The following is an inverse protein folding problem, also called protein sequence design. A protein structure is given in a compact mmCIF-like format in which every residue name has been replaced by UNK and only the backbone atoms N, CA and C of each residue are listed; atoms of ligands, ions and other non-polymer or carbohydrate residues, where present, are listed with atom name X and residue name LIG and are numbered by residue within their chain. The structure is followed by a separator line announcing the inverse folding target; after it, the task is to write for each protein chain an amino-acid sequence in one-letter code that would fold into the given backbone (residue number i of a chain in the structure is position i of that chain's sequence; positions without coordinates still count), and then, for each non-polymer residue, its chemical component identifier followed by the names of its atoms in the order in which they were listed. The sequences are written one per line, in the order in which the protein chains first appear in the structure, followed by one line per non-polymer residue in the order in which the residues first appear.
data_IF_243757694235
#
_entry.id   IF_243757694235
#
_cell.length_a   1.000
_cell.length_b   1.000
_cell.length_c   1.000
_cell.angle_alpha   90.00
_cell.angle_beta   90.00
_cell.angle_gamma   90.00
#
_symmetry.space_group_name_H-M   'P 1'
#
loop_
_entity.id
_entity.type
_entity.pdbx_description
1 polymer ?
#
# COMPACT_ATOMS: atom_id res chain seq x y z
N UNK A 1 12.27 24.70 67.06
CA UNK A 1 12.72 23.54 66.41
C UNK A 1 12.19 23.41 65.17
N UNK A 2 12.90 24.15 63.80
CA UNK A 2 14.22 23.08 63.52
C UNK A 2 13.02 22.26 63.47
N UNK A 3 12.64 21.50 62.09
CA UNK A 3 13.21 20.61 60.47
C UNK A 3 12.90 21.63 59.09
N UNK A 4 13.64 22.40 58.78
CA UNK A 4 13.16 22.35 57.04
C UNK A 4 13.48 20.85 56.56
N UNK A 5 12.40 20.32 55.40
CA UNK A 5 13.07 19.46 54.73
C UNK A 5 12.50 19.99 53.14
N UNK A 6 13.54 20.68 52.39
CA UNK A 6 13.91 20.47 50.81
C UNK A 6 13.87 19.13 50.38
N UNK A 7 12.99 18.62 49.82
CA UNK A 7 12.65 17.72 48.46
C UNK A 7 12.65 18.39 47.24
N UNK A 8 13.69 18.43 46.51
CA UNK A 8 14.27 19.18 45.41
C UNK A 8 13.79 17.80 44.46
N UNK A 9 12.69 18.05 43.64
CA UNK A 9 12.31 17.27 42.29
C UNK A 9 13.30 17.61 40.88
N UNK A 10 14.51 17.16 40.51
CA UNK A 10 15.06 16.79 39.67
C UNK A 10 14.28 16.10 38.61
N UNK A 11 13.49 17.37 37.71
CA UNK A 11 13.08 16.65 36.42
C UNK A 11 14.07 16.97 35.83
N UNK A 12 14.51 15.35 35.43
CA UNK A 12 15.31 15.04 34.40
C UNK A 12 14.34 14.81 33.19
N UNK A 13 14.78 16.32 32.74
CA UNK A 13 14.22 16.46 31.12
C UNK A 13 15.11 14.98 30.07
N UNK A 14 13.35 14.16 29.93
CA UNK A 14 13.39 13.18 28.26
C UNK A 14 13.48 14.29 27.65
N UNK A 15 14.79 13.85 27.29
CA UNK A 15 14.98 14.38 25.49
C UNK A 15 14.94 13.14 25.02
N UNK A 16 13.86 12.93 24.51
CA UNK A 16 12.87 11.60 23.81
C UNK A 16 13.75 12.25 22.52
N UNK A 17 14.55 11.55 21.85
CA UNK A 17 14.97 12.10 20.23
C UNK A 17 13.36 11.92 19.24
N UNK A 18 13.20 13.17 19.31
CA UNK A 18 12.07 12.80 17.79
C UNK A 18 12.66 11.97 16.91
N UNK A 19 12.56 11.24 16.20
CA UNK A 19 12.40 10.45 15.40
C UNK A 19 12.12 11.26 14.12
N UNK A 20 13.37 11.66 13.47
CA UNK A 20 12.67 12.68 12.07
C UNK A 20 11.21 12.10 11.64
N UNK A 21 10.28 12.48 11.68
CA UNK A 21 9.19 12.72 11.01
C UNK A 21 8.84 11.58 9.61
N UNK A 22 9.35 10.69 9.57
CA UNK A 22 8.44 10.22 8.51
C UNK A 22 7.12 10.71 7.76
N UNK A 23 6.84 10.66 6.74
CA UNK A 23 5.73 11.86 5.87
C UNK A 23 4.31 10.94 6.12
N UNK A 24 3.53 11.57 6.89
CA UNK A 24 2.21 11.23 7.72
C UNK A 24 1.88 10.68 6.65
N UNK A 25 0.78 9.83 6.23
CA UNK A 25 -0.34 9.16 5.20
C UNK A 25 -1.86 9.22 5.75
N UNK A 26 -2.80 9.96 5.27
CA UNK A 26 -4.21 9.95 4.96
C UNK A 26 -4.69 9.45 4.21
N UNK A 27 -4.96 8.02 3.99
CA UNK A 27 -6.50 7.46 3.39
C UNK A 27 -7.55 7.46 3.56
N UNK A 28 -8.33 8.38 2.46
CA UNK A 28 -9.85 8.53 2.45
C UNK A 28 -10.20 7.93 1.17
N UNK A 29 -11.33 7.24 2.08
CA UNK A 29 -12.43 6.36 1.13
C UNK A 29 -13.55 7.18 0.45
N UNK A 30 -14.28 7.17 -0.84
CA UNK A 30 -15.39 7.27 -1.32
C UNK A 30 -16.73 6.40 -0.55
N UNK A 31 -17.85 7.19 0.01
CA UNK A 31 -18.79 6.15 0.81
C UNK A 31 -18.98 5.32 0.01
N UNK A 32 -19.01 4.64 -0.68
CA UNK A 32 -19.22 3.61 -1.74
C UNK A 32 -18.26 2.18 -0.92
N UNK A 33 -17.43 2.77 -1.10
CA UNK A 33 -16.07 2.03 -1.05
C UNK A 33 -16.09 1.88 0.34
N UNK A 34 -16.23 3.02 1.30
CA UNK A 34 -16.56 2.72 2.75
C UNK A 34 -17.43 1.90 3.60
N UNK A 35 -18.78 1.93 2.62
CA UNK A 35 -20.13 1.31 3.27
C UNK A 35 -19.79 -0.52 2.27
N UNK A 36 -18.88 -0.92 2.01
CA UNK A 36 -18.44 -2.08 1.31
C UNK A 36 -16.75 -2.54 1.91
N UNK A 37 -16.57 -2.00 2.79
CA UNK A 37 -14.87 -1.87 3.39
C UNK A 37 -14.40 -3.41 3.90
N UNK A 38 -15.70 -4.29 4.85
CA UNK A 38 -15.30 -4.66 5.57
C UNK A 38 -15.50 -6.09 4.92
N UNK A 39 -16.27 -6.12 3.63
CA UNK A 39 -16.77 -7.07 2.77
C UNK A 39 -15.07 -7.20 1.80
N UNK A 40 -14.43 -5.84 1.50
CA UNK A 40 -13.31 -5.60 0.84
C UNK A 40 -12.31 -6.62 1.39
N UNK A 41 -12.01 -5.81 2.20
CA UNK A 41 -10.89 -6.45 3.42
C UNK A 41 -11.11 -8.01 3.46
N UNK A 42 -11.93 -8.43 3.77
CA UNK A 42 -12.37 -10.03 4.33
C UNK A 42 -11.83 -10.77 2.85
N UNK A 43 -12.61 -10.38 1.49
CA UNK A 43 -12.32 -10.74 0.64
C UNK A 43 -10.38 -10.75 -0.04
N UNK A 44 -10.23 -9.63 0.04
CA UNK A 44 -7.99 -9.83 -0.22
C UNK A 44 -7.75 -10.41 0.47
N UNK A 45 -8.10 -10.13 2.37
CA UNK A 45 -7.09 -10.48 3.37
C UNK A 45 -7.50 -12.55 2.88
N UNK A 46 -8.61 -13.07 2.79
CA UNK A 46 -8.44 -14.11 2.27
C UNK A 46 -7.68 -14.27 1.32
N UNK A 47 -7.62 -13.59 0.07
CA UNK A 47 -7.00 -14.10 -1.36
C UNK A 47 -5.45 -14.06 -0.51
N UNK A 48 -5.10 -12.76 0.38
CA UNK A 48 -3.63 -13.04 0.68
C UNK A 48 -3.81 -14.49 1.75
N UNK A 49 -4.12 -14.26 2.73
CA UNK A 49 -4.02 -15.50 3.09
C UNK A 49 -3.75 -16.78 2.57
N UNK A 50 -4.39 -17.24 1.76
CA UNK A 50 -4.29 -18.51 0.41
C UNK A 50 -3.32 -18.86 -0.65
N UNK A 51 -3.00 -16.95 -0.86
CA UNK A 51 -1.45 -16.90 -1.52
C UNK A 51 -0.20 -16.62 -1.25
N UNK A 52 -0.27 -16.31 0.50
CA UNK A 52 0.73 -16.56 1.55
C UNK A 52 1.27 -18.47 1.43
N UNK A 53 0.12 -19.33 1.50
CA UNK A 53 0.00 -20.52 1.97
C UNK A 53 0.94 -21.22 0.53
N UNK A 54 0.00 -21.17 -0.34
CA UNK A 54 0.30 -21.59 -2.23
C UNK A 54 0.80 -20.81 -2.99
N UNK A 55 1.24 -19.66 -2.69
CA UNK A 55 1.70 -18.98 -4.06
C UNK A 55 0.75 -19.13 -5.19
N UNK A 56 -0.75 -18.79 -5.16
CA UNK A 56 -1.89 -19.18 -6.28
C UNK A 56 -2.80 -18.14 -6.19
N UNK A 57 -3.25 -17.45 -7.25
CA UNK A 57 -4.01 -16.64 -7.20
C UNK A 57 -5.54 -16.95 -8.05
N UNK A 58 -6.54 -16.76 -7.24
CA UNK A 58 -8.12 -17.01 -8.04
C UNK A 58 -8.11 -18.03 -8.22
N UNK A 59 -7.29 -19.32 -7.49
CA UNK A 59 -8.35 -20.53 -7.46
C UNK A 59 -8.97 -20.70 -6.41
N UNK A 60 -9.94 -21.56 -7.00
CA UNK A 60 -11.16 -22.16 -5.63
C UNK A 60 -10.89 -23.30 -5.21
N UNK A 61 -9.64 -24.10 -5.91
CA UNK A 61 -9.06 -25.48 -4.89
C UNK A 61 -7.69 -25.40 -4.24
N UNK A 62 -7.35 -25.92 -3.26
CA UNK A 62 -5.99 -25.87 -3.25
C UNK A 62 -5.00 -26.74 -3.98
N UNK A 63 -4.25 -25.68 -4.54
CA UNK A 63 -2.83 -26.68 -5.19
C UNK A 63 -2.42 -28.31 -4.77
N UNK A 64 -2.60 -28.70 -5.18
CA UNK A 64 -1.85 -30.23 -5.28
C UNK A 64 -0.11 -30.36 -5.27
N UNK A 65 0.20 -30.33 -3.78
CA UNK A 65 1.80 -30.14 -3.42
C UNK A 65 2.45 -28.78 -3.34
N UNK A 66 3.98 -28.23 -3.14
CA UNK A 66 4.81 -26.89 -3.30
C UNK A 66 5.36 -26.72 -3.98
N UNK A 67 4.84 -26.86 -5.39
CA UNK A 67 5.52 -26.45 -6.47
C UNK A 67 5.88 -25.32 -6.87
N UNK A 68 5.07 -24.28 -6.60
CA UNK A 68 4.52 -22.79 -6.92
C UNK A 68 5.37 -21.67 -5.52
N UNK A 69 5.25 -22.36 -4.26
CA UNK A 69 5.96 -21.94 -3.12
C UNK A 69 7.75 -22.47 -3.32
N UNK A 70 8.05 -23.49 -3.98
CA UNK A 70 9.42 -23.38 -4.06
C UNK A 70 9.73 -22.95 -5.47
N UNK A 71 8.79 -22.51 -6.58
CA UNK A 71 9.48 -21.91 -7.47
C UNK A 71 9.90 -20.29 -7.73
N UNK A 72 8.90 -19.86 -6.36
CA UNK A 72 8.92 -18.08 -6.30
C UNK A 72 9.80 -17.68 -4.89
N UNK A 73 10.31 -19.52 -4.58
CA UNK A 73 10.68 -19.36 -2.65
C UNK A 73 11.88 -17.99 -2.66
N UNK A 74 12.51 -17.60 -3.58
CA UNK A 74 13.04 -16.40 -3.24
C UNK A 74 12.84 -15.15 -3.82
N UNK A 75 11.47 -14.65 -4.49
CA UNK A 75 11.05 -13.47 -4.55
C UNK A 75 10.08 -13.08 -3.19
N UNK A 76 10.45 -11.50 -3.48
CA UNK A 76 10.18 -10.50 -2.43
C UNK A 76 8.29 -9.96 -2.84
N UNK A 77 7.39 -10.78 -2.14
CA UNK A 77 6.47 -10.14 -3.08
C UNK A 77 5.84 -9.03 -2.04
N UNK A 78 5.10 -8.08 -2.93
CA UNK A 78 5.07 -6.61 -2.37
C UNK A 78 3.93 -6.66 -0.99
N UNK A 79 3.00 -7.47 -0.92
CA UNK A 79 2.12 -7.65 -0.12
C UNK A 79 2.91 -8.38 1.47
N UNK A 80 3.64 -9.33 1.40
CA UNK A 80 4.25 -9.56 2.29
C UNK A 80 5.62 -8.85 2.61
N UNK A 81 5.91 -8.27 2.24
CA UNK A 81 7.38 -6.80 2.30
C UNK A 81 6.75 -5.78 3.01
N UNK A 82 5.42 -5.03 2.61
CA UNK A 82 4.85 -4.21 3.25
C UNK A 82 3.86 -4.20 4.54
N UNK A 83 3.31 -5.51 4.49
CA UNK A 83 2.49 -6.07 5.60
C UNK A 83 2.90 -7.30 6.05
N UNK A 84 4.06 -7.56 6.84
CA UNK A 84 4.98 -8.58 6.86
C UNK A 84 3.49 -9.73 7.76
N UNK A 85 2.68 -8.89 8.66
CA UNK A 85 1.27 -9.50 9.87
C UNK A 85 0.26 -10.19 9.03
N UNK A 86 -0.26 -10.99 8.74
CA UNK A 86 -1.40 -11.11 7.92
C UNK A 86 -2.73 -10.53 8.90
N UNK A 87 -3.20 -10.07 9.82
CA UNK A 87 -4.06 -9.44 10.65
C UNK A 87 -3.76 -8.11 10.56
N UNK A 88 -3.18 -7.73 9.99
CA UNK A 88 -3.34 -6.18 9.58
C UNK A 88 -3.26 -5.70 8.14
N UNK A 89 -3.68 -6.83 7.34
CA UNK A 89 -3.58 -6.99 6.03
C UNK A 89 -4.96 -6.40 6.22
N UNK A 90 -5.32 -5.00 5.06
CA UNK A 90 -6.72 -4.23 4.92
C UNK A 90 -6.60 -3.76 3.79
N UNK A 91 -7.50 -3.22 3.30
CA UNK A 91 -7.66 -2.21 1.85
C UNK A 91 -6.68 -1.04 2.12
N UNK A 92 -6.71 -0.25 3.42
CA UNK A 92 -6.75 1.09 3.92
C UNK A 92 -4.86 0.81 4.72
N UNK A 93 -4.44 -0.30 5.17
CA UNK A 93 -3.52 -0.56 5.62
C UNK A 93 -2.39 -0.20 4.28
N UNK A 94 -2.89 -1.19 3.46
CA UNK A 94 -2.04 -1.43 2.32
C UNK A 94 -2.16 -0.35 1.33
N UNK A 95 -3.30 0.45 1.26
CA UNK A 95 -2.91 1.80 0.58
C UNK A 95 -2.00 2.97 1.36
N UNK A 96 -2.08 2.77 3.08
CA UNK A 96 -1.26 3.35 3.63
C UNK A 96 0.52 2.68 3.85
N UNK A 97 0.84 1.58 3.65
CA UNK A 97 2.03 1.12 3.67
C UNK A 97 2.68 1.53 2.22
N UNK A 98 1.90 0.98 1.01
CA UNK A 98 3.01 1.09 -0.67
C UNK A 98 3.14 3.01 -0.63
N UNK A 99 1.95 3.70 0.25
CA UNK A 99 2.02 5.19 -0.13
C UNK A 99 3.40 5.41 0.71
N UNK A 100 3.84 5.10 2.52
CA UNK A 100 4.90 5.06 3.39
C UNK A 100 6.11 5.36 2.16
N UNK A 101 6.42 3.35 1.80
CA UNK A 101 7.31 3.32 1.05
C UNK A 101 7.83 3.31 -0.30
N UNK A 102 6.85 4.09 -0.86
CA UNK A 102 6.84 5.20 -1.96
C UNK A 102 7.46 6.44 -1.61
N UNK A 103 6.77 6.86 -0.60
CA UNK A 103 7.41 7.83 -0.14
C UNK A 103 8.67 8.28 0.43
N UNK A 104 9.19 7.12 1.28
CA UNK A 104 10.34 6.84 1.95
C UNK A 104 11.72 7.01 0.70
N UNK A 105 11.51 7.21 -0.59
CA UNK A 105 12.04 7.28 -1.68
C UNK A 105 11.95 8.72 -2.05
N UNK A 106 11.25 9.73 -2.05
CA UNK A 106 11.30 10.89 -2.17
C UNK A 106 11.59 11.62 -0.96
N UNK A 107 11.92 11.19 0.55
CA UNK A 107 11.56 12.18 1.36
C UNK A 107 12.60 13.06 1.67
N UNK A 108 13.47 13.55 0.78
CA UNK A 108 14.01 14.26 0.93
C UNK A 108 13.50 15.70 0.16
N UNK A 109 12.15 15.53 -0.34
CA UNK A 109 11.71 16.66 -0.65
C UNK A 109 11.13 17.90 -0.20
N UNK A 110 10.20 17.49 1.05
CA UNK A 110 8.98 17.97 1.85
C UNK A 110 8.85 17.49 3.13
N UNK A 111 10.10 17.85 4.27
CA UNK A 111 9.42 17.85 5.80
C UNK A 111 8.48 18.39 5.95
N UNK A 112 7.36 17.83 7.07
CA UNK A 112 6.48 18.19 7.58
C UNK A 112 4.93 18.24 6.90
N UNK A 113 5.10 18.12 5.24
CA UNK A 113 3.83 17.46 4.30
C UNK A 113 3.17 16.64 4.69
N UNK A 114 2.14 16.24 5.14
CA UNK A 114 0.94 15.23 4.64
C UNK A 114 0.82 14.39 2.81
N UNK A 115 0.68 13.24 2.99
CA UNK A 115 0.26 12.58 1.83
C UNK A 115 -1.20 12.20 1.72
N UNK A 116 -2.14 12.96 1.38
CA UNK A 116 -3.55 12.38 1.05
C UNK A 116 -3.89 11.74 0.05
N UNK A 117 -4.00 10.70 0.05
CA UNK A 117 -4.56 9.65 -0.80
C UNK A 117 -6.33 9.25 -0.83
N UNK A 118 -6.78 9.78 -1.57
CA UNK A 118 -8.71 9.96 -1.67
C UNK A 118 -8.67 8.89 -3.19
N UNK A 119 -9.20 7.81 -2.53
CA UNK A 119 -9.84 6.70 -3.50
C UNK A 119 -11.61 7.11 -3.94
N UNK A 120 -11.54 7.41 -5.03
CA UNK A 120 -13.21 7.60 -5.30
C UNK A 120 -13.91 6.22 -6.23
N UNK A 121 -13.07 5.69 -6.87
CA UNK A 121 -13.64 4.70 -7.09
C UNK A 121 -12.54 3.13 -7.77
N UNK A 122 -12.72 2.08 -7.39
CA UNK A 122 -12.39 0.84 -8.28
C UNK A 122 -13.01 0.19 -8.75
N UNK A 123 -12.14 -0.20 -10.04
CA UNK A 123 -13.16 -1.82 -10.49
C UNK A 123 -12.03 -3.07 -11.26
N UNK A 124 -12.13 -4.02 -10.76
CA UNK A 124 -11.36 -5.07 -11.07
C UNK A 124 -11.72 -6.24 -11.76
N UNK A 125 -11.50 -6.69 -13.02
CA UNK A 125 -12.16 -7.49 -13.73
C UNK A 125 -12.49 -8.86 -13.41
N UNK A 126 -12.16 -9.35 -12.37
CA UNK A 126 -12.52 -10.87 -11.91
C UNK A 126 -12.68 -10.74 -10.28
N UNK A 127 -13.70 -9.15 -9.48
CA UNK A 127 -13.57 -9.46 -8.45
C UNK A 127 -14.72 -9.99 -7.93
N UNK A 128 -14.35 -10.66 -6.60
CA UNK A 128 -15.62 -11.23 -6.07
C UNK A 128 -16.79 -10.39 -5.72
N UNK A 129 -16.78 -9.20 -5.28
CA UNK A 129 -18.02 -8.50 -5.01
C UNK A 129 -17.91 -7.36 -6.59
N UNK A 130 -19.29 -8.18 -6.77
CA UNK A 130 -20.38 -7.66 -8.71
C UNK A 130 -20.02 -6.01 -8.39
N UNK A 131 -20.41 -5.27 -7.40
CA UNK A 131 -20.54 -3.46 -7.42
C UNK A 131 -18.95 -3.26 -8.11
N UNK A 132 -17.52 -3.91 -7.88
CA UNK A 132 -16.19 -3.48 -7.75
C UNK A 132 -16.17 -4.51 -9.20
N UNK A 133 -16.89 -5.59 -9.98
CA UNK A 133 -16.03 -6.14 -10.88
C UNK A 133 -16.51 -5.19 -12.39
N UNK A 134 -15.75 -5.44 -13.50
CA UNK A 134 -15.76 -4.75 -14.65
C UNK A 134 -15.06 -5.44 -15.60
N UNK A 135 -15.27 -4.97 -16.80
CA UNK A 135 -14.39 -5.45 -17.90
C UNK A 135 -12.93 -5.08 -17.73
N UNK A 136 -13.11 -4.14 -17.44
CA UNK A 136 -11.52 -3.48 -16.99
C UNK A 136 -10.65 -3.18 -15.32
N UNK A 137 -9.87 -3.11 -15.32
CA UNK A 137 -9.11 -2.98 -14.17
C UNK A 137 -9.00 -1.48 -14.05
N UNK A 138 -9.41 -0.99 -13.31
CA UNK A 138 -9.12 0.93 -12.99
C UNK A 138 -9.86 1.43 -11.61
N UNK A 139 -8.89 2.06 -11.35
CA UNK A 139 -8.41 3.10 -9.68
C UNK A 139 -8.95 4.31 -10.26
N UNK A 140 -9.56 4.93 -9.85
CA UNK A 140 -9.94 6.74 -9.72
C UNK A 140 -10.10 7.03 -7.91
N UNK A 141 -9.41 8.78 -8.47
CA UNK A 141 -9.29 8.97 -7.08
C UNK A 141 -8.10 10.43 -7.46
N UNK A 142 -7.88 10.77 -6.18
CA UNK A 142 -6.97 12.28 -5.94
C UNK A 142 -5.77 11.97 -5.07
N UNK A 143 -4.55 12.22 -5.42
CA UNK A 143 -3.33 12.24 -4.84
C UNK A 143 -3.12 13.66 -3.98
N UNK A 144 -3.07 14.14 -3.17
CA UNK A 144 -2.91 15.74 -3.02
C UNK A 144 -1.83 15.19 -1.20
N UNK A 145 -0.58 16.56 -1.65
CA UNK A 145 0.40 16.77 -0.44
C UNK A 145 -0.91 18.19 0.10
N UNK A 146 -0.29 17.89 1.10
CA UNK A 146 -1.22 18.96 2.29
C UNK A 146 -0.03 19.57 3.61
N UNK A 147 -0.03 21.06 3.76
CA UNK A 147 1.37 21.57 4.35
C UNK A 147 0.81 21.15 6.10
N UNK A 148 1.64 21.34 6.93
CA UNK A 148 1.40 21.68 8.42
C UNK A 148 0.60 22.49 8.68
N UNK A 149 -0.22 23.54 7.70
CA UNK A 149 -1.35 24.58 7.88
C UNK A 149 -2.94 23.63 7.65
N UNK A 150 -2.44 22.63 7.28
CA UNK A 150 -3.66 21.72 6.53
C UNK A 150 -4.13 22.10 4.94
N UNK A 151 -2.97 22.94 4.48
CA UNK A 151 -3.53 23.90 2.78
C UNK A 151 -2.64 22.68 1.92
N UNK A 152 -3.84 22.42 1.02
CA UNK A 152 -3.08 21.78 0.06
C UNK A 152 -2.58 22.44 -1.03
N UNK A 153 -1.13 22.00 -0.71
CA UNK A 153 0.05 22.31 -1.76
C UNK A 153 -0.28 22.09 -3.18
N UNK A 154 0.04 20.82 -3.59
CA UNK A 154 -0.44 20.18 -4.63
C UNK A 154 -1.49 18.98 -4.99
N UNK A 155 -2.31 18.93 -5.84
CA UNK A 155 -3.21 18.08 -5.98
C UNK A 155 -3.31 17.23 -7.38
N UNK A 156 -3.14 16.25 -7.57
CA UNK A 156 -3.32 15.68 -9.03
C UNK A 156 -4.64 14.68 -9.02
N UNK A 157 -5.79 14.76 -9.93
CA UNK A 157 -6.81 13.10 -9.98
C UNK A 157 -6.19 12.96 -10.86
N UNK A 158 -5.49 11.31 -10.08
CA UNK A 158 -5.41 9.84 -10.66
C UNK A 158 -6.77 9.05 -11.43
N UNK A 159 -6.85 8.84 -12.92
CA UNK A 159 -7.36 7.69 -12.91
C UNK A 159 -6.22 6.88 -14.54
N UNK A 160 -6.35 5.44 -13.61
CA UNK A 160 -5.62 4.96 -14.11
C UNK A 160 -5.84 3.05 -14.46
N UNK A 161 -5.67 2.80 -15.49
CA UNK A 161 -5.62 1.09 -15.63
C UNK A 161 -4.83 0.96 -15.45
N UNK A 162 -4.87 -0.65 -14.87
CA UNK A 162 -3.73 -1.47 -14.95
C UNK A 162 -2.58 -1.53 -16.01
N UNK A 163 -1.81 -1.27 -16.18
CA UNK A 163 -0.64 -1.83 -17.16
C UNK A 163 0.44 -2.38 -17.05
N UNK A 164 0.61 -3.59 -17.27
CA UNK A 164 1.29 -5.14 -16.91
C UNK A 164 2.43 -4.50 -17.06
N UNK A 165 3.92 -4.67 -16.00
CA UNK A 165 5.35 -4.39 -16.26
C UNK A 165 5.62 -6.05 -16.02
N UNK A 166 6.64 -6.64 -16.68
CA UNK A 166 6.66 -8.13 -16.75
C UNK A 166 7.98 -8.10 -16.05
N UNK A 167 8.81 -8.68 -15.45
CA UNK A 167 9.84 -9.30 -15.08
C UNK A 167 10.29 -10.59 -15.70
N UNK A 168 11.34 -11.40 -16.22
CA UNK A 168 12.02 -12.67 -16.46
C UNK A 168 12.36 -13.45 -15.66
N UNK A 169 12.02 -12.81 -14.13
CA UNK A 169 13.09 -13.49 -13.13
C UNK A 169 11.78 -14.26 -11.97
N UNK A 170 11.71 -15.27 -11.81
CA UNK A 170 11.04 -15.40 -10.98
C UNK A 170 11.67 -15.65 -9.17
N UNK A 171 12.70 -15.17 -9.29
CA UNK A 171 13.13 -14.67 -8.16
C UNK A 171 13.38 -13.13 -8.11
N UNK A 172 11.98 -12.74 -8.33
CA UNK A 172 12.36 -11.28 -8.38
C UNK A 172 12.66 -10.10 -6.82
N UNK A 173 13.57 -9.82 -6.65
CA UNK A 173 14.14 -9.07 -5.07
C UNK A 173 14.23 -7.35 -5.59
N UNK A 174 13.64 -6.97 -6.57
CA UNK A 174 14.30 -5.83 -7.32
C UNK A 174 13.06 -4.50 -6.17
N UNK A 175 12.75 -3.53 -6.32
CA UNK A 175 12.73 -1.99 -5.69
C UNK A 175 11.02 -2.27 -5.58
N UNK A 176 10.69 -2.65 -7.22
CA UNK A 176 9.09 -2.37 -7.76
C UNK A 176 7.95 -3.65 -6.52
N UNK A 177 6.67 -3.32 -6.57
CA UNK A 177 6.00 -4.22 -6.30
C UNK A 177 5.45 -5.42 -6.97
N UNK A 178 6.32 -6.41 -6.82
CA UNK A 178 5.89 -7.82 -7.09
C UNK A 178 4.63 -8.85 -6.90
N UNK A 179 3.88 -8.70 -8.03
CA UNK A 179 2.58 -9.60 -7.77
C UNK A 179 3.04 -10.74 -8.93
N UNK A 180 2.04 -11.99 -8.61
CA UNK A 180 1.54 -12.97 -9.74
C UNK A 180 0.92 -12.07 -10.64
N UNK A 181 1.26 -12.29 -12.13
CA UNK A 181 0.13 -12.00 -13.57
C UNK A 181 -0.87 -12.33 -13.33
N UNK A 182 -1.82 -12.94 -12.37
CA UNK A 182 -3.05 -13.55 -11.93
C UNK A 182 -3.99 -12.47 -11.15
N UNK A 183 -3.09 -11.88 -10.43
CA UNK A 183 -3.66 -10.86 -9.57
C UNK A 183 -4.06 -9.34 -9.80
N UNK A 184 -3.53 -9.22 -11.44
CA UNK A 184 -4.13 -8.18 -11.83
C UNK A 184 -5.65 -8.48 -12.26
N UNK A 185 -6.13 -9.20 -12.61
CA UNK A 185 -7.59 -9.29 -12.57
C UNK A 185 -8.06 -10.22 -11.92
N UNK A 186 -7.25 -9.86 -10.72
CA UNK A 186 -8.71 -10.67 -9.34
C UNK A 186 -7.80 -9.55 -8.03
N UNK A 187 -6.93 -9.11 -7.81
CA UNK A 187 -6.56 -8.29 -6.69
C UNK A 187 -6.88 -6.65 -6.79
N UNK A 188 -7.25 -5.88 -5.61
CA UNK A 188 -6.78 -4.25 -5.34
C UNK A 188 -5.82 -3.55 -5.38
N UNK A 189 -4.43 -4.63 -4.71
CA UNK A 189 -3.10 -4.52 -4.65
C UNK A 189 -2.37 -3.76 -6.21
N UNK A 190 -2.19 -4.45 -7.29
CA UNK A 190 -2.00 -4.11 -8.18
C UNK A 190 -2.07 -2.91 -8.69
N UNK A 191 -3.53 -2.69 -8.90
CA UNK A 191 -4.03 -1.71 -9.19
C UNK A 191 -3.80 -0.47 -8.26
N UNK A 192 -3.74 -0.90 -6.92
CA UNK A 192 -3.52 0.58 -6.05
C UNK A 192 -1.96 0.93 -6.25
N UNK A 193 -0.98 -0.30 -5.99
CA UNK A 193 0.21 0.32 -6.56
C UNK A 193 0.48 1.46 -7.91
N UNK A 194 -0.13 0.86 -9.06
CA UNK A 194 0.22 2.09 -10.31
C UNK A 194 -0.97 3.21 -9.69
N UNK A 195 -1.86 2.89 -9.08
CA UNK A 195 -2.34 4.45 -8.88
C UNK A 195 -1.67 5.19 -8.34
N UNK A 196 -1.13 4.66 -7.00
CA UNK A 196 0.02 5.71 -6.34
C UNK A 196 1.11 5.91 -6.90
N UNK A 197 1.69 5.46 -7.60
CA UNK A 197 3.32 5.63 -8.64
C UNK A 197 2.34 6.37 -9.30
N UNK A 198 1.39 6.63 -10.20
CA UNK A 198 1.75 7.59 -11.00
C UNK A 198 0.62 9.35 -10.51
N UNK A 199 -0.25 8.78 -9.33
CA UNK A 199 -0.13 9.98 -8.48
C UNK A 199 0.97 10.72 -7.90
N UNK A 200 1.98 10.14 -7.11
CA UNK A 200 3.21 10.24 -6.39
C UNK A 200 4.46 11.16 -7.71
N UNK A 201 4.57 10.22 -8.78
CA UNK A 201 5.02 10.68 -10.12
C UNK A 201 4.95 11.78 -10.49
N UNK A 202 3.17 12.18 -10.80
CA UNK A 202 2.53 13.81 -11.18
C UNK A 202 2.87 14.83 -10.00
N UNK A 203 2.95 14.28 -8.60
CA UNK A 203 3.70 15.31 -7.87
C UNK A 203 4.73 15.70 -7.60
N UNK A 204 5.66 14.99 -7.77
CA UNK A 204 6.98 14.51 -7.81
C UNK A 204 7.52 13.96 -9.19
N UNK A 205 7.54 14.94 -10.24
CA UNK A 205 8.07 14.24 -11.68
C UNK A 205 9.34 13.61 -11.76
N UNK A 206 10.67 13.94 -11.14
CA UNK A 206 11.94 13.12 -10.86
C UNK A 206 11.96 11.96 -9.81
N UNK A 207 10.67 11.43 -9.23
CA UNK A 207 11.01 10.57 -8.18
C UNK A 207 10.42 9.06 -8.72
N UNK A 208 11.40 8.51 -8.41
CA UNK A 208 11.32 7.08 -8.63
C UNK A 208 10.58 6.12 -8.06
N UNK A 209 9.31 6.29 -8.05
CA UNK A 209 8.49 5.96 -7.32
C UNK A 209 7.96 4.38 -7.64
N UNK A 210 8.01 3.58 -6.63
CA UNK A 210 7.57 1.96 -7.48
C UNK A 210 6.39 1.51 -7.97
N UNK A 211 6.14 0.89 -8.65
CA UNK A 211 5.05 0.50 -9.48
C UNK A 211 4.59 -1.55 -9.47
N UNK A 212 3.44 -1.66 -10.29
CA UNK A 212 3.34 -2.82 -9.40
C UNK A 212 4.70 -4.07 -11.07
N UNK A 213 4.69 -4.71 -10.68
CA UNK A 213 5.93 -5.91 -11.62
C UNK A 213 5.12 -7.55 -11.32
N UNK A 214 5.10 -7.81 -12.63
CA UNK A 214 4.47 -9.08 -12.40
C UNK A 214 5.78 -10.21 -12.94
N UNK A 215 5.51 -11.20 -12.20
CA UNK A 215 5.82 -12.12 -12.60
C UNK A 215 5.22 -13.17 -12.89
N UNK A 216 5.48 -13.94 -13.99
CA UNK A 216 5.07 -14.84 -14.74
C UNK A 216 5.16 -16.29 -13.89
N UNK A 217 4.05 -16.80 -14.26
CA UNK A 217 4.08 -18.45 -13.63
C UNK A 217 4.72 -19.31 -15.01
#
# INVERSE_FOLDING_TARGET
MKYLYLIGAVALGLSGSLSASAMDVEVKLSPRIEKNLKSIDRIELRRESFFREYRVEGANRRPVGNLNVNRFSETEFANERLIPEIDDFSFVNLAAAMAEHSLSKVEEHNPGHKLVVEIDKFWVTNYSLTKFASFNTRMVGTVSLVDAAGKTVASEEVDTPIVPQFTQSWNYQGSEYAYLIDSANVRVAPLMATFLEKGIERLYPDADVPGPIFVRR
#
